data_IF_611234820414
#
_entry.id   IF_611234820414
#
_cell.length_a   1.000
_cell.length_b   1.000
_cell.length_c   1.000
_cell.angle_alpha   90.00
_cell.angle_beta   90.00
_cell.angle_gamma   90.00
#
_symmetry.space_group_name_H-M   'P 1'
#
loop_
_entity.id
_entity.type
_entity.pdbx_description
1 polymer ?
#
# COMPACT_ATOMS: atom_id res chain seq x y z
N UNK A 1 20.28 -8.66 -24.65
CA UNK A 1 19.57 -10.01 -24.43
C UNK A 1 19.95 -10.56 -22.85
N UNK A 2 19.04 -10.10 -21.67
CA UNK A 2 19.58 -10.79 -20.56
C UNK A 2 20.42 -11.42 -20.33
N UNK A 3 21.35 -11.24 -19.23
CA UNK A 3 22.23 -12.19 -18.94
C UNK A 3 22.05 -13.46 -17.91
N UNK A 4 23.34 -14.01 -17.57
CA UNK A 4 22.64 -15.23 -16.84
C UNK A 4 23.25 -15.01 -15.14
N UNK A 5 22.32 -15.98 -14.98
CA UNK A 5 22.64 -15.11 -12.92
C UNK A 5 24.12 -15.50 -12.53
N UNK A 6 23.98 -14.03 -11.87
CA UNK A 6 25.30 -14.19 -11.54
C UNK A 6 25.46 -13.34 -9.79
N UNK A 7 25.37 -13.86 -8.58
CA UNK A 7 25.08 -13.34 -7.88
C UNK A 7 26.43 -12.52 -7.54
N UNK A 8 27.28 -12.82 -7.91
CA UNK A 8 28.66 -12.39 -7.29
C UNK A 8 29.11 -11.03 -7.79
N UNK A 9 28.37 -10.96 -9.05
CA UNK A 9 28.59 -9.80 -10.00
C UNK A 9 27.35 -8.71 -9.58
N UNK A 10 26.29 -9.47 -8.44
CA UNK A 10 25.18 -8.22 -8.21
C UNK A 10 23.72 -8.83 -9.34
N UNK A 11 24.25 -9.46 -9.94
CA UNK A 11 22.86 -9.70 -10.73
C UNK A 11 22.24 -11.24 -9.86
N UNK A 12 21.35 -11.25 -9.72
CA UNK A 12 20.56 -11.87 -9.13
C UNK A 12 19.01 -12.87 -9.38
N UNK A 13 18.75 -11.95 -10.98
CA UNK A 13 17.75 -12.96 -11.68
C UNK A 13 18.29 -12.93 -12.96
N UNK A 14 18.14 -14.29 -13.63
CA UNK A 14 18.50 -14.53 -14.86
C UNK A 14 17.15 -14.69 -15.55
N UNK A 15 17.44 -15.04 -16.90
CA UNK A 15 16.10 -15.40 -17.98
C UNK A 15 15.11 -16.68 -18.06
N UNK A 16 14.60 -16.75 -19.24
CA UNK A 16 13.79 -18.02 -19.32
C UNK A 16 14.78 -19.32 -19.26
N UNK A 17 14.77 -20.09 -18.35
CA UNK A 17 15.71 -21.54 -18.26
C UNK A 17 16.55 -21.17 -17.05
N UNK A 18 16.91 -19.66 -16.82
CA UNK A 18 17.75 -19.49 -15.55
C UNK A 18 17.43 -18.71 -14.45
N UNK A 19 15.98 -18.44 -14.01
CA UNK A 19 15.80 -17.42 -13.68
C UNK A 19 16.21 -17.61 -11.88
N UNK A 20 17.40 -18.46 -11.98
CA UNK A 20 18.34 -18.78 -10.32
C UNK A 20 17.60 -19.22 -9.45
N UNK A 21 16.29 -20.09 -9.29
CA UNK A 21 15.52 -20.94 -8.47
C UNK A 21 16.47 -21.74 -8.41
N UNK A 22 16.41 -22.19 -6.78
CA UNK A 22 17.17 -23.81 -6.15
C UNK A 22 16.51 -24.35 -6.97
N UNK A 23 17.22 -25.38 -7.24
CA UNK A 23 17.47 -26.78 -7.68
C UNK A 23 15.79 -27.44 -7.56
N UNK A 24 15.65 -29.08 -8.44
CA UNK A 24 14.77 -28.62 -9.60
C UNK A 24 13.17 -28.62 -8.07
N UNK A 25 12.82 -27.46 -9.06
CA UNK A 25 10.58 -27.85 -8.28
C UNK A 25 9.89 -28.96 -9.04
N UNK A 26 9.77 -29.87 -7.76
CA UNK A 26 8.89 -30.87 -7.99
C UNK A 26 7.42 -30.43 -7.83
N UNK A 27 6.90 -29.63 -8.42
CA UNK A 27 6.04 -29.50 -8.50
C UNK A 27 4.77 -29.11 -9.99
N UNK A 28 4.12 -30.24 -9.70
CA UNK A 28 3.16 -30.29 -10.85
C UNK A 28 1.82 -29.19 -10.55
N UNK A 29 1.70 -28.35 -11.75
CA UNK A 29 0.59 -26.91 -11.86
C UNK A 29 -0.09 -27.85 -13.12
N UNK A 30 -1.42 -27.23 -12.61
CA UNK A 30 -2.41 -27.66 -13.38
C UNK A 30 -3.53 -26.01 -13.90
N UNK A 31 -3.49 -25.97 -15.00
CA UNK A 31 -4.55 -24.84 -15.64
C UNK A 31 -5.26 -25.38 -16.76
N UNK A 32 -6.75 -24.41 -16.64
CA UNK A 32 -7.99 -24.81 -17.67
C UNK A 32 -7.53 -23.06 -18.50
N UNK A 33 -7.74 -23.98 -19.74
CA UNK A 33 -7.67 -22.89 -20.79
C UNK A 33 -8.50 -21.46 -20.03
N UNK A 34 -7.91 -20.60 -20.01
CA UNK A 34 -9.49 -19.06 -19.96
C UNK A 34 -10.81 -19.21 -20.49
N UNK A 35 -10.43 -19.19 -22.02
CA UNK A 35 -12.10 -19.84 -23.11
C UNK A 35 -12.94 -20.68 -22.10
N UNK A 36 -12.57 -21.80 -21.24
CA UNK A 36 -13.31 -22.63 -20.91
C UNK A 36 -14.19 -22.01 -19.28
N UNK A 37 -13.32 -21.04 -18.85
CA UNK A 37 -13.82 -20.52 -17.39
C UNK A 37 -14.42 -19.31 -17.97
N UNK A 38 -15.58 -19.31 -16.86
CA UNK A 38 -16.10 -18.07 -16.42
C UNK A 38 -15.58 -17.00 -15.74
N UNK A 39 -15.21 -15.74 -16.84
CA UNK A 39 -14.03 -14.98 -15.52
C UNK A 39 -14.90 -14.31 -14.11
N UNK A 40 -16.00 -13.73 -14.69
CA UNK A 40 -16.41 -13.67 -13.12
C UNK A 40 -17.45 -14.56 -12.27
N UNK A 41 -17.01 -15.75 -12.50
CA UNK A 41 -17.64 -16.83 -11.50
C UNK A 41 -17.42 -16.76 -9.92
N UNK A 42 -18.31 -16.02 -9.19
CA UNK A 42 -18.22 -16.00 -7.84
C UNK A 42 -17.92 -14.84 -7.54
N UNK A 43 -17.31 -13.80 -8.44
CA UNK A 43 -16.92 -12.67 -8.12
C UNK A 43 -17.82 -11.69 -7.16
N UNK A 44 -18.77 -11.45 -7.13
CA UNK A 44 -19.76 -10.81 -6.35
C UNK A 44 -19.42 -11.16 -4.84
N UNK A 45 -19.68 -12.56 -4.51
CA UNK A 45 -19.63 -13.09 -3.16
C UNK A 45 -17.98 -13.20 -2.62
N UNK A 46 -17.43 -13.50 -3.79
CA UNK A 46 -15.75 -13.42 -3.31
C UNK A 46 -15.07 -12.05 -2.82
N UNK A 47 -15.71 -11.01 -3.90
CA UNK A 47 -15.46 -9.42 -3.67
C UNK A 47 -15.20 -8.95 -2.55
N UNK A 48 -16.76 -9.08 -1.84
CA UNK A 48 -17.66 -8.74 -0.74
C UNK A 48 -16.61 -8.99 0.63
N UNK A 49 -16.88 -10.25 0.48
CA UNK A 49 -16.08 -10.94 2.05
C UNK A 49 -14.69 -11.20 1.62
N UNK A 50 -14.12 -11.36 0.74
CA UNK A 50 -12.70 -10.95 0.77
C UNK A 50 -12.20 -10.25 0.87
N UNK A 51 -13.16 -8.54 0.47
CA UNK A 51 -11.95 -7.17 0.56
C UNK A 51 -12.53 -6.93 1.98
N UNK A 52 -13.48 -7.28 2.04
CA UNK A 52 -13.83 -6.94 3.84
C UNK A 52 -12.86 -7.47 4.82
N UNK A 53 -12.68 -9.06 4.96
CA UNK A 53 -11.42 -9.46 5.12
C UNK A 53 -10.01 -8.94 5.09
N UNK A 54 -9.27 -8.55 3.68
CA UNK A 54 -8.56 -8.02 3.71
C UNK A 54 -8.22 -6.11 4.46
N UNK A 55 -9.44 -6.15 4.35
CA UNK A 55 -9.57 -4.52 4.83
C UNK A 55 -9.11 -4.44 6.41
N UNK A 56 -9.90 -5.51 7.29
CA UNK A 56 -10.34 -5.19 8.55
C UNK A 56 -8.60 -5.56 9.12
N UNK A 57 -7.83 -6.64 8.42
CA UNK A 57 -6.41 -7.11 8.72
C UNK A 57 -5.41 -5.78 8.74
N UNK A 58 -5.85 -4.19 8.00
CA UNK A 58 -4.79 -3.38 7.26
C UNK A 58 -5.67 -2.00 8.33
N UNK A 59 -6.94 -2.02 8.42
CA UNK A 59 -7.33 -0.93 8.51
C UNK A 59 -6.75 0.02 10.16
N UNK A 60 -6.31 -1.07 11.18
CA UNK A 60 -5.62 -0.98 12.40
C UNK A 60 -4.05 0.13 11.95
N UNK A 61 -3.23 -0.48 11.11
CA UNK A 61 -2.26 0.20 10.21
C UNK A 61 -2.56 1.08 9.57
N UNK A 62 -3.52 1.92 9.25
CA UNK A 62 -3.28 2.59 8.45
C UNK A 62 -4.42 3.88 8.94
N UNK A 63 -5.61 3.87 9.74
CA UNK A 63 -6.30 4.53 10.24
C UNK A 63 -5.69 5.39 11.55
N UNK A 64 -5.39 4.69 12.15
CA UNK A 64 -4.33 5.87 13.31
C UNK A 64 -3.83 7.02 12.96
N UNK A 65 -2.68 6.69 11.74
CA UNK A 65 -1.87 7.54 11.80
C UNK A 65 -2.72 8.69 10.35
N UNK A 66 -3.55 8.34 10.23
CA UNK A 66 -4.65 9.33 9.16
C UNK A 66 -5.20 9.94 10.54
N UNK A 67 -5.83 9.47 11.85
CA UNK A 67 -6.47 10.16 12.04
C UNK A 67 -5.50 11.30 13.21
N UNK A 68 -4.61 11.07 13.84
CA UNK A 68 -3.31 11.82 14.37
C UNK A 68 -2.95 12.61 13.18
N UNK A 69 -2.99 12.56 11.77
CA UNK A 69 -2.46 14.09 11.25
C UNK A 69 -3.65 14.55 10.80
N UNK A 70 -4.77 14.45 10.75
CA UNK A 70 -6.04 15.17 10.31
C UNK A 70 -5.89 16.04 11.50
N UNK A 71 -6.41 15.49 12.95
CA UNK A 71 -6.59 16.01 14.04
C UNK A 71 -5.13 17.25 13.85
N UNK A 72 -3.80 17.45 13.84
CA UNK A 72 -3.17 17.82 13.56
C UNK A 72 -3.17 19.30 12.87
N UNK A 73 -3.52 18.32 11.64
CA UNK A 73 -3.94 19.53 10.66
C UNK A 73 -5.25 20.90 10.99
N UNK A 74 -5.80 19.96 11.60
CA UNK A 74 -7.20 20.82 11.87
C UNK A 74 -6.75 22.09 12.78
N UNK A 75 -5.86 21.50 13.95
CA UNK A 75 -5.59 22.12 15.11
C UNK A 75 -4.41 23.34 14.47
N UNK A 76 -4.00 22.82 13.63
CA UNK A 76 -2.88 23.91 12.99
C UNK A 76 -4.00 25.02 11.97
N UNK A 77 -4.28 24.57 11.31
CA UNK A 77 -5.29 25.10 10.75
C UNK A 77 -5.94 26.62 11.47
N UNK A 78 -7.07 25.87 12.61
CA UNK A 78 -7.71 26.67 13.39
C UNK A 78 -6.61 28.08 14.15
N UNK A 79 -5.77 27.24 14.63
CA UNK A 79 -4.37 28.42 14.89
C UNK A 79 -3.71 29.06 14.25
N UNK A 80 -3.97 28.89 13.49
CA UNK A 80 -3.63 29.59 12.23
C UNK A 80 -4.14 30.88 11.96
N UNK A 81 -5.26 30.42 11.77
CA UNK A 81 -6.76 31.57 11.33
C UNK A 81 -6.91 32.64 12.48
N UNK A 82 -6.71 31.73 13.51
CA UNK A 82 -6.84 32.78 15.07
C UNK A 82 -5.86 33.94 15.23
N UNK A 83 -4.25 33.34 14.95
CA UNK A 83 -3.35 34.02 14.83
C UNK A 83 -3.45 35.37 13.87
N UNK A 84 -4.09 34.97 12.63
CA UNK A 84 -4.03 36.33 11.84
C UNK A 84 -5.61 37.39 11.95
N UNK A 85 -6.11 36.31 12.60
CA UNK A 85 -7.53 37.68 13.27
C UNK A 85 -7.24 38.83 14.32
N UNK A 86 -8.08 39.71 14.24
CA UNK A 86 -8.33 40.65 15.34
C UNK A 86 -7.65 40.19 16.18
N UNK A 87 -8.26 39.47 17.36
CA UNK A 87 -7.89 39.11 18.57
C UNK A 87 -7.00 38.44 19.07
N UNK A 88 -6.56 37.94 17.78
CA UNK A 88 -5.03 37.17 17.81
C UNK A 88 -3.73 38.26 17.49
N UNK A 89 -3.95 38.98 17.06
CA UNK A 89 -3.09 40.25 16.99
C UNK A 89 -2.89 40.76 18.41
N UNK A 90 -4.08 41.34 19.16
CA UNK A 90 -3.66 41.84 19.95
C UNK A 90 -3.31 40.87 21.41
N UNK A 91 -3.14 39.39 21.04
CA UNK A 91 -2.49 38.95 21.85
C UNK A 91 -1.27 38.19 21.46
N UNK A 92 -0.80 38.50 20.63
CA UNK A 92 0.49 38.50 19.82
C UNK A 92 1.66 39.76 19.72
N UNK A 93 0.57 41.39 20.23
CA UNK A 93 0.97 42.08 20.23
C UNK A 93 1.45 42.52 21.87
N UNK A 94 0.94 42.18 23.05
CA UNK A 94 1.37 42.39 24.19
C UNK A 94 2.62 42.00 24.65
N UNK A 95 3.59 41.39 24.19
CA UNK A 95 4.49 40.76 24.20
C UNK A 95 6.00 41.48 23.49
N UNK A 96 5.71 42.71 23.67
CA UNK A 96 6.94 43.88 23.13
C UNK A 96 6.61 45.00 24.05
#
# INVERSE_FOLDING_TARGET
MGGSVDPKNGHFIGNWGEFGCPTPQRIATYSLSPNRQRPFAGAANAAIFNTFRRFRHQVLYVVPPFIVAYAAMEWAIERNHYLNSKPGRLEGGHDE
#
